data_IF_957021142596
#
_entry.id   IF_957021142596
#
_cell.length_a   1.000
_cell.length_b   1.000
_cell.length_c   1.000
_cell.angle_alpha   90.00
_cell.angle_beta   90.00
_cell.angle_gamma   90.00
#
_symmetry.space_group_name_H-M   'P 1'
#
loop_
_entity.id
_entity.type
_entity.pdbx_description
1 polymer ?
#
# COMPACT_ATOMS: atom_id res chain seq x y z
N UNK A 1 1.36 9.95 -49.08
CA UNK A 1 1.36 11.23 -48.33
C UNK A 1 0.66 11.31 -47.24
N UNK A 2 0.22 10.61 -46.27
CA UNK A 2 -0.21 10.95 -45.00
C UNK A 2 0.50 11.83 -44.48
N UNK A 3 -0.47 12.59 -43.86
CA UNK A 3 0.16 13.46 -42.79
C UNK A 3 0.02 12.88 -41.40
N UNK A 4 0.81 12.50 -40.84
CA UNK A 4 0.88 12.78 -39.10
C UNK A 4 0.64 13.71 -38.97
N UNK A 5 -0.04 14.51 -38.00
CA UNK A 5 -0.09 15.46 -36.96
C UNK A 5 -1.24 15.21 -35.89
N UNK A 6 -0.55 15.66 -35.03
CA UNK A 6 -1.35 16.20 -33.67
C UNK A 6 -1.56 15.30 -32.44
N UNK A 7 -0.08 14.73 -31.68
CA UNK A 7 0.36 14.48 -30.45
C UNK A 7 0.66 16.17 -29.79
N UNK A 8 0.01 16.98 -30.46
CA UNK A 8 0.85 18.40 -29.42
C UNK A 8 0.02 18.59 -28.19
N UNK A 9 0.44 19.57 -27.67
CA UNK A 9 0.06 19.69 -26.44
C UNK A 9 -1.76 20.33 -25.57
N UNK A 10 -1.67 20.99 -26.89
CA UNK A 10 -3.26 21.19 -27.57
C UNK A 10 -3.86 20.20 -27.91
N UNK A 11 -3.79 19.06 -28.24
CA UNK A 11 -4.60 17.82 -28.31
C UNK A 11 -4.80 17.13 -26.96
N UNK A 12 -4.03 17.25 -26.29
CA UNK A 12 -3.96 16.91 -24.67
C UNK A 12 -4.87 17.46 -23.96
N UNK A 13 -4.87 18.42 -23.68
CA UNK A 13 -5.57 19.50 -22.81
C UNK A 13 -7.20 19.69 -23.76
N UNK A 14 -7.33 19.30 -24.94
CA UNK A 14 -8.53 19.05 -25.39
C UNK A 14 -9.42 17.80 -24.94
N UNK A 15 -8.83 16.98 -25.10
CA UNK A 15 -8.58 15.49 -24.53
C UNK A 15 -9.38 15.61 -23.01
N UNK A 16 -8.58 16.05 -22.03
CA UNK A 16 -8.71 16.39 -20.51
C UNK A 16 -10.29 17.51 -20.65
N UNK A 17 -10.97 18.40 -21.60
CA UNK A 17 -11.78 19.42 -21.49
C UNK A 17 -13.15 18.43 -21.48
N UNK A 18 -13.06 17.61 -22.65
CA UNK A 18 -14.21 16.34 -22.91
C UNK A 18 -14.44 15.61 -21.84
N UNK A 19 -13.36 15.47 -21.25
CA UNK A 19 -13.60 14.48 -19.88
C UNK A 19 -14.11 15.09 -18.54
N UNK A 20 -13.91 16.59 -18.59
CA UNK A 20 -14.05 17.40 -17.30
C UNK A 20 -15.13 18.25 -16.87
N UNK A 21 -15.71 18.69 -18.39
CA UNK A 21 -17.22 19.58 -18.83
C UNK A 21 -16.81 21.21 -17.90
N UNK A 22 -15.23 21.14 -17.71
CA UNK A 22 -14.86 22.58 -17.44
C UNK A 22 -14.30 23.72 -18.56
N UNK A 23 -14.83 24.79 -18.22
CA UNK A 23 -14.60 25.67 -19.24
C UNK A 23 -12.86 26.21 -19.63
N UNK A 24 -11.90 26.40 -20.77
CA UNK A 24 -10.90 25.98 -21.55
C UNK A 24 -10.43 27.09 -20.34
N UNK A 25 -10.82 28.47 -19.47
CA UNK A 25 -10.22 29.54 -19.12
C UNK A 25 -10.08 29.16 -17.46
N UNK A 26 -10.46 27.88 -17.05
CA UNK A 26 -10.21 27.85 -15.67
C UNK A 26 -9.28 26.51 -15.34
N UNK A 27 -8.96 25.46 -16.51
CA UNK A 27 -8.03 24.90 -16.79
C UNK A 27 -6.68 25.70 -16.47
N UNK A 28 -6.80 26.19 -17.55
CA UNK A 28 -5.59 27.37 -17.75
C UNK A 28 -4.90 27.65 -16.57
N UNK A 29 -5.79 28.58 -15.56
CA UNK A 29 -5.80 29.27 -14.36
C UNK A 29 -4.85 27.96 -13.11
N UNK A 30 -5.51 26.77 -13.36
CA UNK A 30 -4.80 25.76 -12.39
C UNK A 30 -3.42 25.09 -12.97
N UNK A 31 -2.90 25.50 -13.78
CA UNK A 31 -1.98 25.29 -14.50
C UNK A 31 -0.78 26.36 -14.36
N UNK A 32 -1.01 27.39 -14.18
CA UNK A 32 -0.32 28.22 -13.62
C UNK A 32 0.35 28.06 -12.22
N UNK A 33 2.08 28.04 -11.84
CA UNK A 33 2.38 28.13 -10.54
C UNK A 33 2.48 29.32 -10.25
N UNK A 34 1.95 29.68 -9.09
CA UNK A 34 1.67 30.58 -8.23
C UNK A 34 3.29 31.13 -7.82
N UNK A 35 3.72 32.39 -7.95
CA UNK A 35 4.86 32.63 -7.56
C UNK A 35 5.11 33.07 -6.44
N UNK A 36 5.60 31.97 -4.86
CA UNK A 36 5.81 32.25 -3.76
C UNK A 36 7.36 33.19 -4.07
N UNK A 37 6.99 34.76 -3.50
CA UNK A 37 8.09 35.79 -2.66
C UNK A 37 8.02 35.33 -0.86
N UNK A 38 9.09 35.51 -0.84
CA UNK A 38 9.20 35.23 0.63
C UNK A 38 9.33 34.01 1.38
N UNK A 39 10.16 33.07 1.01
CA UNK A 39 10.63 31.53 1.88
C UNK A 39 12.17 32.40 2.09
N UNK A 40 12.65 32.25 3.82
CA UNK A 40 14.10 32.41 4.00
C UNK A 40 15.09 31.04 2.94
N UNK A 41 16.34 31.34 2.70
CA UNK A 41 17.43 30.44 1.87
C UNK A 41 17.40 28.98 2.96
N UNK A 42 16.79 28.30 2.87
CA UNK A 42 17.33 26.34 3.23
C UNK A 42 17.94 26.15 2.01
N UNK A 43 18.50 24.94 2.36
CA UNK A 43 19.60 24.55 1.48
C UNK A 43 18.63 24.25 0.02
N UNK A 44 19.74 24.64 -1.01
CA UNK A 44 18.29 24.03 -2.81
C UNK A 44 17.91 23.14 -2.88
N UNK A 45 16.28 23.23 -1.84
CA UNK A 45 15.96 22.33 -3.12
C UNK A 45 15.30 22.65 -4.51
N UNK A 46 16.22 22.37 -5.38
CA UNK A 46 15.70 22.78 -6.86
C UNK A 46 14.18 22.16 -6.94
N UNK A 47 13.64 23.09 -7.71
CA UNK A 47 12.93 23.19 -8.47
C UNK A 47 12.55 21.77 -9.40
N UNK A 48 12.23 20.47 -8.71
CA UNK A 48 12.12 19.51 -9.63
C UNK A 48 10.96 19.16 -9.61
N UNK A 49 10.51 19.63 -11.06
CA UNK A 49 9.13 19.23 -11.46
C UNK A 49 9.34 17.84 -11.53
N UNK A 50 7.76 17.44 -10.87
CA UNK A 50 8.01 15.86 -10.68
C UNK A 50 8.40 15.02 -11.73
N UNK A 51 9.36 14.39 -11.87
CA UNK A 51 9.84 14.03 -13.02
C UNK A 51 8.96 12.64 -13.49
N UNK A 52 8.08 12.05 -14.42
CA UNK A 52 8.09 11.00 -14.63
C UNK A 52 8.03 10.58 -16.17
N UNK A 53 8.08 9.44 -15.98
CA UNK A 53 8.60 8.34 -17.11
C UNK A 53 7.53 7.00 -16.63
N UNK A 54 7.83 6.47 -18.19
CA UNK A 54 7.21 4.90 -18.33
C UNK A 54 8.14 3.91 -17.89
N UNK A 55 7.60 2.72 -17.23
CA UNK A 55 8.23 1.63 -16.86
C UNK A 55 9.20 1.08 -17.59
N UNK A 56 8.42 1.05 -19.20
CA UNK A 56 8.95 0.41 -19.84
C UNK A 56 10.56 1.22 -20.71
N UNK A 57 10.25 2.41 -20.56
CA UNK A 57 11.45 3.21 -20.49
C UNK A 57 13.08 2.98 -19.96
N UNK A 58 12.73 2.71 -18.88
CA UNK A 58 13.64 1.80 -17.78
C UNK A 58 13.52 0.88 -18.16
N UNK A 59 12.80 0.07 -18.44
CA UNK A 59 13.47 -1.35 -18.70
C UNK A 59 14.24 -1.36 -19.43
N UNK A 60 14.39 -0.51 -21.42
CA UNK A 60 14.53 -0.03 -22.20
C UNK A 60 16.10 -0.02 -21.39
N UNK A 61 16.56 1.09 -21.28
CA UNK A 61 17.55 1.61 -20.60
C UNK A 61 18.46 0.57 -19.59
N UNK A 62 17.63 -0.43 -18.60
CA UNK A 62 18.27 -1.65 -18.08
C UNK A 62 18.52 -2.88 -18.89
N UNK A 63 18.48 -2.77 -20.53
CA UNK A 63 18.58 -3.98 -21.21
C UNK A 63 19.38 -3.45 -21.98
N UNK A 64 19.82 -2.31 -22.53
CA UNK A 64 20.43 -1.65 -23.96
C UNK A 64 21.48 -0.70 -22.80
N UNK A 65 21.71 -0.75 -22.08
CA UNK A 65 23.06 0.32 -21.66
C UNK A 65 23.97 -0.64 -21.46
N UNK A 66 25.03 0.11 -21.20
CA UNK A 66 26.27 -1.05 -20.78
C UNK A 66 26.19 -1.47 -19.13
N UNK A 67 26.40 -2.12 -18.67
CA UNK A 67 26.99 -2.59 -17.37
C UNK A 67 27.99 -2.00 -16.77
N UNK A 68 27.40 -1.03 -15.80
CA UNK A 68 28.87 0.11 -14.86
C UNK A 68 28.70 -0.83 -13.18
N UNK A 69 30.38 -0.70 -13.19
CA UNK A 69 30.06 -1.09 -11.29
C UNK A 69 29.69 -0.56 -10.41
N UNK A 70 28.78 -0.70 -9.13
CA UNK A 70 28.19 0.17 -8.58
C UNK A 70 29.05 -0.43 -7.31
N UNK A 71 29.64 0.35 -6.20
CA UNK A 71 30.24 -0.24 -4.63
C UNK A 71 29.17 0.79 -4.22
N UNK A 72 28.84 0.00 -2.88
CA UNK A 72 28.19 0.35 -1.96
C UNK A 72 28.83 0.65 -0.51
N UNK A 73 28.46 1.75 0.16
CA UNK A 73 29.14 1.87 1.65
C UNK A 73 29.73 0.75 2.49
N UNK A 74 29.22 -0.20 2.45
CA UNK A 74 30.16 -1.55 2.40
C UNK A 74 31.02 -1.85 1.40
N UNK A 75 31.34 -1.62 0.83
CA UNK A 75 32.46 -2.06 -0.51
C UNK A 75 32.43 -3.17 -1.33
N UNK A 76 30.57 -3.46 -1.30
CA UNK A 76 29.81 -4.70 -1.96
C UNK A 76 29.48 -3.85 -3.28
N UNK A 77 30.41 -4.59 -4.67
CA UNK A 77 30.12 -4.52 -5.32
C UNK A 77 29.15 -5.14 -6.42
N UNK A 78 28.12 -4.50 -6.69
CA UNK A 78 26.97 -4.61 -7.60
C UNK A 78 26.97 -4.52 -8.74
N UNK A 79 26.14 -4.65 -9.73
CA UNK A 79 26.10 -4.31 -11.39
C UNK A 79 24.51 -3.61 -11.76
N UNK A 80 24.95 -2.21 -12.09
CA UNK A 80 23.90 -1.98 -12.67
C UNK A 80 24.04 -1.13 -13.88
N UNK A 81 23.25 -0.27 -14.48
CA UNK A 81 23.84 0.80 -15.27
C UNK A 81 23.22 2.60 -14.84
N UNK A 82 23.92 3.26 -15.75
CA UNK A 82 23.57 5.00 -15.24
C UNK A 82 22.32 4.93 -16.02
N UNK A 83 21.25 5.30 -15.46
CA UNK A 83 20.10 5.92 -15.70
C UNK A 83 19.97 7.13 -16.52
N UNK A 84 19.88 7.17 -17.58
CA UNK A 84 19.60 8.62 -17.70
C UNK A 84 18.12 9.26 -17.39
N UNK A 85 16.95 8.55 -17.43
CA UNK A 85 16.01 8.63 -17.04
C UNK A 85 16.17 8.81 -15.55
N UNK A 86 16.29 8.54 -14.71
CA UNK A 86 16.59 8.98 -13.26
C UNK A 86 18.07 9.36 -12.96
N UNK A 87 18.91 10.00 -13.79
CA UNK A 87 19.75 10.42 -13.63
C UNK A 87 20.94 10.06 -12.50
N UNK A 88 21.00 8.88 -12.32
CA UNK A 88 22.04 8.02 -11.42
C UNK A 88 22.13 6.69 -11.57
N UNK A 89 22.91 6.17 -11.23
CA UNK A 89 23.28 4.44 -10.97
C UNK A 89 22.51 3.61 -10.13
N UNK A 90 21.91 2.35 -11.20
CA UNK A 90 20.72 1.78 -10.49
C UNK A 90 21.07 0.25 -10.55
N UNK A 91 21.17 -0.87 -9.67
CA UNK A 91 21.08 -2.03 -9.73
C UNK A 91 20.36 -2.37 -10.81
N UNK A 92 20.40 -3.50 -11.92
CA UNK A 92 19.58 -3.95 -12.56
C UNK A 92 18.75 -5.11 -11.71
N UNK A 93 19.17 -5.39 -10.53
CA UNK A 93 17.77 -6.26 -9.44
C UNK A 93 16.70 -5.54 -9.24
N UNK A 94 17.25 -3.83 -8.87
CA UNK A 94 16.42 -3.32 -8.41
C UNK A 94 14.93 -3.14 -9.36
N UNK A 95 15.36 -2.78 -10.83
CA UNK A 95 14.72 -2.19 -11.67
C UNK A 95 13.85 -3.64 -11.82
N UNK A 96 14.02 -4.59 -11.90
CA UNK A 96 13.42 -5.87 -12.52
C UNK A 96 12.92 -6.11 -11.29
N UNK A 97 13.04 -5.91 -10.28
CA UNK A 97 12.52 -6.01 -8.73
C UNK A 97 11.02 -4.80 -8.81
N UNK A 98 10.78 -4.10 -9.04
CA UNK A 98 10.02 -2.49 -9.48
C UNK A 98 9.33 -3.46 -10.40
N UNK A 99 10.02 -3.74 -11.35
CA UNK A 99 9.24 -4.40 -12.84
C UNK A 99 8.16 -5.38 -12.13
N UNK A 100 8.69 -6.51 -11.06
CA UNK A 100 7.94 -7.85 -10.92
C UNK A 100 6.52 -7.02 -9.82
N UNK A 101 7.04 -6.30 -8.69
CA UNK A 101 5.93 -5.29 -8.01
C UNK A 101 4.74 -4.78 -8.91
N UNK A 102 5.08 -4.44 -10.11
CA UNK A 102 4.61 -3.58 -11.03
C UNK A 102 3.74 -4.44 -12.54
N UNK A 103 4.01 -5.97 -12.07
CA UNK A 103 3.58 -6.93 -13.49
C UNK A 103 2.35 -6.87 -13.72
N UNK A 104 1.34 -6.45 -12.55
CA UNK A 104 -0.15 -6.46 -13.41
C UNK A 104 -0.38 -4.77 -13.78
N UNK A 105 -0.28 -3.86 -13.55
CA UNK A 105 -0.08 -2.81 -14.26
C UNK A 105 1.04 -2.37 -15.83
N UNK A 106 1.64 -3.52 -15.86
CA UNK A 106 2.49 -3.23 -17.20
C UNK A 106 3.46 -2.42 -17.38
N UNK A 107 4.39 -2.19 -18.52
CA UNK A 107 5.35 -1.84 -18.93
C UNK A 107 4.94 -0.36 -19.39
N UNK A 108 3.36 -0.03 -20.08
CA UNK A 108 3.36 1.26 -20.26
C UNK A 108 2.93 2.34 -18.94
N UNK A 109 2.47 1.52 -17.88
CA UNK A 109 2.55 2.04 -16.44
C UNK A 109 3.65 3.55 -16.14
N UNK A 110 2.73 4.35 -16.04
CA UNK A 110 3.59 6.29 -15.74
C UNK A 110 3.91 6.21 -14.43
N UNK A 111 4.87 6.36 -13.85
CA UNK A 111 5.24 6.89 -12.56
C UNK A 111 5.92 8.08 -12.53
N UNK A 112 5.81 8.19 -11.15
CA UNK A 112 6.25 9.95 -10.62
C UNK A 112 7.74 9.52 -9.53
N UNK A 113 8.81 10.60 -9.99
CA UNK A 113 9.51 10.21 -9.21
C UNK A 113 9.12 11.54 -7.96
N UNK A 114 9.41 11.13 -6.92
CA UNK A 114 8.71 11.78 -5.21
C UNK A 114 10.04 11.72 -4.19
N UNK A 115 11.28 11.11 -4.92
CA UNK A 115 12.36 11.65 -3.96
C UNK A 115 13.49 10.74 -4.61
N UNK A 116 14.50 11.32 -4.59
CA UNK A 116 15.91 10.58 -4.63
C UNK A 116 16.99 10.90 -3.83
N UNK A 117 17.33 9.41 -3.15
CA UNK A 117 18.75 9.77 -2.06
C UNK A 117 19.79 9.14 -2.96
N UNK A 118 20.96 9.05 -1.98
CA UNK A 118 22.34 7.87 -2.22
C UNK A 118 21.30 6.19 -2.18
N UNK A 119 21.12 6.03 -1.27
CA UNK A 119 20.46 4.90 -1.13
C UNK A 119 19.34 4.26 -1.89
N UNK A 120 18.55 5.48 -1.72
CA UNK A 120 16.62 4.88 -2.30
C UNK A 120 16.32 6.40 -3.39
N UNK A 121 15.38 5.48 -4.47
CA UNK A 121 14.59 6.06 -5.10
C UNK A 121 13.15 5.60 -4.90
N UNK A 122 12.49 7.01 -4.26
CA UNK A 122 10.81 6.55 -4.19
C UNK A 122 10.40 6.89 -5.54
N UNK A 123 9.58 6.11 -5.65
CA UNK A 123 8.50 6.40 -7.55
C UNK A 123 6.99 5.92 -6.62
N UNK A 124 6.26 6.75 -7.47
CA UNK A 124 4.95 6.82 -7.05
C UNK A 124 3.67 6.88 -8.55
N UNK A 125 2.53 6.03 -8.68
CA UNK A 125 1.83 6.09 -9.56
C UNK A 125 0.29 6.96 -9.55
N UNK A 126 0.34 8.49 -10.25
CA UNK A 126 -0.68 9.03 -9.72
C UNK A 126 -2.09 8.18 -10.42
N UNK A 127 -1.81 7.35 -11.10
CA UNK A 127 -3.07 6.83 -11.80
C UNK A 127 -3.24 5.70 -11.47
N UNK A 128 -3.04 5.20 -10.21
CA UNK A 128 -3.36 3.89 -10.16
C UNK A 128 -4.79 3.81 -8.95
N UNK A 129 -5.35 2.76 -8.84
CA UNK A 129 -6.73 3.28 -8.02
C UNK A 129 -6.54 2.59 -6.62
N UNK A 130 -5.17 2.14 -6.20
CA UNK A 130 -4.45 2.24 -4.62
C UNK A 130 -3.09 3.33 -4.33
N UNK A 131 -3.52 4.33 -5.49
CA UNK A 131 -2.29 4.89 -4.95
C UNK A 131 -1.03 4.80 -3.94
N UNK A 132 0.08 3.91 -4.79
CA UNK A 132 0.45 3.26 -4.28
C UNK A 132 1.84 3.66 -4.04
N UNK A 133 3.08 3.73 -3.50
CA UNK A 133 4.32 4.50 -3.13
C UNK A 133 5.37 3.27 -2.91
N UNK A 134 6.37 3.61 -3.81
CA UNK A 134 7.53 2.23 -3.80
C UNK A 134 8.85 2.39 -3.66
N UNK A 135 9.66 1.98 -2.87
CA UNK A 135 10.78 2.63 -2.39
C UNK A 135 11.63 1.15 -3.13
N UNK A 136 12.62 1.78 -3.83
CA UNK A 136 13.66 1.16 -4.90
C UNK A 136 14.97 1.31 -3.73
N UNK A 137 15.62 0.23 -3.83
CA UNK A 137 17.02 0.05 -3.45
C UNK A 137 17.86 0.28 -4.37
N UNK A 138 19.29 1.09 -3.74
CA UNK A 138 20.32 1.19 -4.79
C UNK A 138 21.27 0.40 -4.24
N UNK A 139 20.98 -0.11 -3.33
CA UNK A 139 22.60 -0.71 -2.52
C UNK A 139 21.86 -2.24 -2.47
N UNK A 140 20.79 -2.49 -1.75
CA UNK A 140 20.23 -4.09 -1.42
C UNK A 140 18.98 -4.66 -2.47
N UNK A 141 19.17 -4.10 -4.05
CA UNK A 141 18.48 -4.74 -5.05
C UNK A 141 17.00 -5.07 -4.89
N UNK A 142 16.10 -4.40 -4.09
CA UNK A 142 15.32 -4.58 -3.46
C UNK A 142 13.99 -3.55 -3.80
N UNK A 143 12.57 -3.55 -4.31
CA UNK A 143 11.58 -3.15 -4.56
C UNK A 143 10.76 -3.19 -3.42
N UNK A 144 9.94 -2.38 -2.25
CA UNK A 144 9.27 -2.34 -1.33
C UNK A 144 7.69 -1.69 -1.13
N UNK A 145 7.09 -1.54 -0.99
CA UNK A 145 5.85 -0.56 -1.27
C UNK A 145 6.43 0.12 0.58
N UNK A 146 5.90 1.60 0.33
CA UNK A 146 5.93 2.22 1.25
C UNK A 146 4.02 2.97 1.75
N UNK A 147 4.20 3.36 3.24
CA UNK A 147 2.51 4.29 3.43
C UNK A 147 2.59 4.48 2.43
N UNK A 148 1.04 5.31 1.79
CA UNK A 148 0.57 6.34 1.02
C UNK A 148 0.58 7.07 0.87
N UNK A 149 0.65 7.60 2.28
CA UNK A 149 0.73 9.00 2.82
C UNK A 149 1.99 9.50 2.29
N UNK A 150 1.67 10.61 1.44
CA UNK A 150 3.28 11.31 0.77
C UNK A 150 4.15 11.88 1.35
N UNK A 151 5.09 11.32 1.04
CA UNK A 151 6.65 11.97 2.01
C UNK A 151 6.75 10.93 3.24
N UNK A 152 6.18 9.85 3.57
CA UNK A 152 6.25 9.13 4.70
C UNK A 152 7.16 8.11 4.07
N UNK A 153 8.46 7.54 4.86
CA UNK A 153 9.31 7.15 4.75
C UNK A 153 9.32 5.76 5.23
N UNK A 154 7.83 5.68 6.19
CA UNK A 154 7.30 4.23 6.76
C UNK A 154 6.87 3.31 6.06
N UNK A 155 7.50 1.99 6.25
CA UNK A 155 7.21 1.04 5.20
C UNK A 155 5.79 0.28 5.79
N UNK A 156 4.67 -0.06 5.01
CA UNK A 156 3.51 -0.87 5.10
C UNK A 156 3.64 -1.98 5.83
N UNK A 157 2.81 -1.84 6.81
CA UNK A 157 3.03 -3.17 7.92
C UNK A 157 2.85 -4.48 7.04
N UNK A 158 1.74 -4.58 6.07
CA UNK A 158 1.83 -5.66 5.15
C UNK A 158 0.76 -5.55 4.30
N UNK A 159 1.36 -5.18 3.34
CA UNK A 159 1.19 -4.40 1.84
C UNK A 159 -0.13 -4.68 1.01
N UNK A 160 0.06 -6.41 1.66
CA UNK A 160 -1.05 -7.09 0.81
C UNK A 160 -2.40 -7.10 1.55
N UNK A 161 -2.59 -6.23 2.61
CA UNK A 161 -4.07 -6.20 3.49
C UNK A 161 -3.85 -4.67 4.23
N UNK A 162 -2.55 -4.51 4.45
CA UNK A 162 -2.60 -3.10 5.78
C UNK A 162 -1.43 -2.55 4.76
N UNK A 163 -1.79 -1.47 4.28
CA UNK A 163 -0.83 -0.33 3.35
C UNK A 163 -0.64 0.65 4.24
N UNK A 164 -1.09 1.28 5.46
CA UNK A 164 -0.82 2.27 6.11
C UNK A 164 0.74 1.38 7.30
N UNK A 165 1.61 2.53 7.44
CA UNK A 165 2.38 2.29 8.53
C UNK A 165 2.17 2.60 9.72
N UNK A 166 2.17 2.08 10.85
CA UNK A 166 2.18 2.07 12.54
C UNK A 166 1.96 3.59 12.71
N UNK A 167 2.17 4.58 12.71
CA UNK A 167 2.01 5.93 12.57
C UNK A 167 0.46 6.72 11.73
N UNK A 168 0.69 5.77 10.28
CA UNK A 168 -0.78 6.23 9.88
C UNK A 168 -1.79 5.79 9.83
N UNK A 169 -1.81 4.65 10.36
CA UNK A 169 -3.01 3.44 10.52
C UNK A 169 -3.82 3.96 11.48
N UNK A 170 -3.31 4.82 12.89
CA UNK A 170 -4.77 6.03 13.82
C UNK A 170 -4.97 6.86 13.13
N UNK A 171 -5.07 7.15 12.42
CA UNK A 171 -5.21 8.60 11.50
C UNK A 171 -6.67 7.99 10.37
N UNK A 172 -6.82 6.64 10.14
CA UNK A 172 -7.32 6.25 8.90
C UNK A 172 -9.10 6.68 9.71
N UNK A 173 -9.80 6.70 8.79
CA UNK A 173 -11.61 6.40 9.02
C UNK A 173 -11.91 5.17 9.58
N UNK A 174 -13.15 4.75 10.35
CA UNK A 174 -13.00 3.98 10.83
C UNK A 174 -13.78 2.62 9.22
N UNK A 175 -14.14 3.34 8.26
CA UNK A 175 -14.34 2.07 7.16
C UNK A 175 -13.57 1.32 6.90
N UNK A 176 -12.08 2.32 6.50
CA UNK A 176 -10.80 2.20 5.99
C UNK A 176 -10.30 1.35 6.94
N UNK A 177 -10.54 1.27 8.70
CA UNK A 177 -9.54 0.20 9.14
C UNK A 177 -10.42 -1.25 9.02
N UNK A 178 -12.10 -0.81 9.12
CA UNK A 178 -12.58 -2.14 9.00
C UNK A 178 -11.94 -3.04 7.59
N UNK A 179 -11.95 -2.29 6.33
CA UNK A 179 -11.72 -2.34 5.37
C UNK A 179 -10.59 -3.54 5.33
N UNK A 180 -9.33 -3.08 5.65
CA UNK A 180 -8.38 -3.65 6.00
C UNK A 180 -8.21 -4.75 7.13
N UNK A 181 -8.72 -4.55 8.23
CA UNK A 181 -9.72 -5.88 8.71
C UNK A 181 -10.37 -6.84 8.23
N UNK A 182 -10.75 -6.49 7.43
CA UNK A 182 -11.85 -7.91 6.88
C UNK A 182 -10.70 -8.33 5.66
N UNK A 183 -9.55 -7.83 5.16
CA UNK A 183 -8.91 -8.09 3.93
C UNK A 183 -7.59 -8.94 4.79
N UNK A 184 -7.49 -8.22 6.01
CA UNK A 184 -6.57 -9.36 6.57
C UNK A 184 -6.97 -10.56 7.31
N UNK A 185 -8.39 -10.52 7.89
CA UNK A 185 -8.95 -11.63 8.14
C UNK A 185 -9.24 -12.75 6.98
N UNK A 186 -9.74 -12.70 5.54
CA UNK A 186 -9.74 -12.98 4.69
C UNK A 186 -8.63 -14.15 4.72
N UNK A 187 -7.52 -13.24 4.26
CA UNK A 187 -6.53 -13.81 3.71
C UNK A 187 -5.53 -14.86 4.99
N UNK A 188 -5.94 -14.66 6.11
CA UNK A 188 -5.95 -15.58 7.37
C UNK A 188 -7.13 -16.88 7.92
N UNK A 189 -8.21 -16.81 7.10
CA UNK A 189 -9.06 -18.11 7.88
C UNK A 189 -8.92 -19.16 7.41
N UNK A 190 -8.08 -19.45 5.46
CA UNK A 190 -7.62 -20.34 5.13
C UNK A 190 -6.68 -20.96 6.17
N UNK A 191 -5.71 -20.47 6.57
CA UNK A 191 -4.22 -20.83 7.98
C UNK A 191 -4.85 -21.05 9.03
N UNK A 192 -6.18 -20.76 9.50
CA UNK A 192 -6.86 -21.05 10.70
C UNK A 192 -7.21 -22.23 11.05
N UNK A 193 -8.52 -22.08 9.13
CA UNK A 193 -8.84 -23.66 8.74
C UNK A 193 -7.97 -24.89 8.95
N UNK A 194 -6.86 -24.44 8.55
CA UNK A 194 -6.02 -25.65 8.42
C UNK A 194 -4.93 -25.93 9.99
N UNK A 195 -5.28 -25.06 10.79
CA UNK A 195 -4.67 -25.40 12.45
C UNK A 195 -5.53 -24.42 13.32
N UNK A 196 -6.85 -25.10 13.43
CA UNK A 196 -7.22 -24.28 14.97
C UNK A 196 -7.21 -23.84 15.76
N UNK A 197 -5.93 -24.62 16.03
CA UNK A 197 -5.20 -24.37 17.52
C UNK A 197 -4.34 -23.16 17.46
N UNK A 198 -3.79 -23.23 16.20
CA UNK A 198 -2.76 -21.76 16.01
C UNK A 198 -3.92 -20.58 16.09
N UNK A 199 -4.87 -20.20 16.94
CA UNK A 199 -5.48 -18.93 17.45
C UNK A 199 -5.06 -17.91 17.84
N UNK A 200 -5.00 -16.62 17.06
CA UNK A 200 -4.93 -15.57 17.90
C UNK A 200 -3.49 -15.01 18.23
N UNK A 201 -2.83 -13.46 17.89
CA UNK A 201 -1.58 -13.41 18.42
C UNK A 201 -1.04 -12.63 17.03
N UNK A 202 -1.40 -12.25 15.67
CA UNK A 202 -0.80 -11.71 14.98
C UNK A 202 -0.84 -10.03 15.34
N UNK A 203 0.62 -9.49 15.44
CA UNK A 203 0.51 -8.10 15.41
C UNK A 203 -0.29 -7.57 14.80
N UNK A 204 0.19 -7.80 14.10
CA UNK A 204 -1.09 -6.85 12.63
C UNK A 204 -2.31 -6.49 13.04
N UNK A 205 -3.33 -7.69 13.84
CA UNK A 205 -4.87 -7.48 14.30
C UNK A 205 -4.38 -6.68 14.79
N UNK A 206 -3.43 -6.61 16.00
CA UNK A 206 -3.42 -6.08 17.34
C UNK A 206 -3.28 -4.44 16.74
N UNK A 207 -2.46 -4.40 15.89
CA UNK A 207 -1.91 -2.70 15.57
C UNK A 207 -3.42 -1.95 14.91
N UNK A 208 -4.64 -3.24 13.78
CA UNK A 208 -5.68 -2.57 13.69
C UNK A 208 -6.50 -2.26 14.56
N UNK A 209 -6.20 -3.01 15.56
CA UNK A 209 -7.47 -2.71 17.04
C UNK A 209 -6.87 -1.23 17.89
N UNK A 210 -5.81 -1.00 17.78
CA UNK A 210 -5.12 -0.06 18.78
C UNK A 210 -5.64 1.10 17.61
N UNK A 211 -5.38 1.13 16.37
CA UNK A 211 -5.74 1.97 15.50
C UNK A 211 -7.23 2.34 15.42
N UNK A 212 -7.80 1.43 15.59
CA UNK A 212 -9.85 1.70 15.87
C UNK A 212 -10.22 2.07 17.24
N UNK A 213 -9.23 1.40 18.36
CA UNK A 213 -9.33 2.37 19.63
C UNK A 213 -9.39 3.63 19.83
N UNK A 214 -8.01 4.71 18.85
CA UNK A 214 -8.33 6.02 18.39
C UNK A 214 -9.44 6.35 17.50
N UNK A 215 -9.99 5.76 16.85
CA UNK A 215 -11.39 6.05 16.05
C UNK A 215 -12.73 6.00 16.95
N UNK A 216 -12.72 5.17 18.34
CA UNK A 216 -13.81 4.60 18.96
C UNK A 216 -14.42 3.28 18.43
N UNK A 217 -14.07 3.14 17.36
CA UNK A 217 -14.55 1.91 16.70
C UNK A 217 -14.14 0.62 16.76
N UNK A 218 -13.16 0.18 18.17
CA UNK A 218 -12.71 -0.91 18.32
C UNK A 218 -13.43 -2.04 18.00
N UNK A 219 -14.53 -2.00 19.09
CA UNK A 219 -15.82 -3.37 19.32
C UNK A 219 -16.30 -3.58 18.03
N UNK A 220 -16.66 -2.41 16.85
CA UNK A 220 -16.71 -2.82 15.52
C UNK A 220 -16.20 -3.45 14.82
N UNK A 221 -14.54 -3.33 14.53
CA UNK A 221 -13.54 -3.69 13.91
C UNK A 221 -13.53 -5.44 14.53
N UNK A 222 -13.59 -5.33 16.35
CA UNK A 222 -12.89 -6.52 16.58
C UNK A 222 -14.41 -7.79 15.98
N UNK A 223 -15.65 -7.32 15.72
CA UNK A 223 -16.90 -8.06 15.23
C UNK A 223 -16.31 -8.84 14.13
N UNK A 224 -15.97 -7.77 12.80
CA UNK A 224 -15.73 -7.70 11.91
C UNK A 224 -14.04 -8.96 11.71
N UNK A 225 -13.16 -8.63 12.54
CA UNK A 225 -12.58 -9.54 11.99
C UNK A 225 -12.80 -10.99 12.46
N UNK A 226 -13.56 -11.07 13.57
CA UNK A 226 -13.74 -12.42 14.33
C UNK A 226 -15.16 -13.05 13.37
N UNK A 227 -16.31 -12.67 12.93
CA UNK A 227 -16.70 -12.83 11.69
C UNK A 227 -16.58 -13.12 10.03
N UNK A 228 -15.18 -12.40 10.27
CA UNK A 228 -14.56 -12.77 8.79
C UNK A 228 -13.48 -13.74 8.80
N UNK A 229 -12.60 -14.05 10.15
CA UNK A 229 -11.80 -15.04 10.36
C UNK A 229 -12.33 -16.84 11.06
N UNK A 230 -13.54 -16.62 11.54
CA UNK A 230 -14.37 -16.88 11.99
C UNK A 230 -15.65 -17.93 11.28
N UNK A 231 -16.52 -18.80 11.37
CA UNK A 231 -18.01 -18.64 11.25
C UNK A 231 -18.51 -17.58 12.29
N UNK A 232 -20.03 -17.52 11.89
CA UNK A 232 -20.68 -16.36 12.84
C UNK A 232 -20.76 -17.12 13.99
N UNK A 233 -20.84 -16.71 14.80
CA UNK A 233 -21.50 -17.41 16.08
C UNK A 233 -23.25 -18.01 16.31
N UNK A 234 -23.52 -17.17 15.24
CA UNK A 234 -25.14 -17.64 14.98
C UNK A 234 -25.05 -18.91 14.02
N UNK A 235 -24.26 -18.89 13.16
CA UNK A 235 -24.20 -19.97 12.14
C UNK A 235 -23.55 -21.08 12.41
N UNK A 236 -22.96 -21.36 13.71
CA UNK A 236 -21.72 -22.34 14.13
C UNK A 236 -22.90 -23.68 14.12
N UNK A 237 -23.89 -23.88 14.52
CA UNK A 237 -25.07 -24.90 14.93
C UNK A 237 -25.12 -25.37 14.10
N UNK A 238 -25.36 -24.46 12.84
CA UNK A 238 -26.22 -25.06 11.45
C UNK A 238 -25.15 -25.48 11.13
N UNK A 239 -23.73 -25.14 10.95
CA UNK A 239 -22.59 -25.13 9.67
C UNK A 239 -21.85 -26.61 10.39
N UNK A 240 -21.74 -26.68 11.58
CA UNK A 240 -21.03 -27.93 12.27
C UNK A 240 -21.95 -28.64 13.30
N UNK A 241 -22.32 -29.91 12.82
CA UNK A 241 -22.96 -30.84 13.78
C UNK A 241 -22.35 -31.84 14.59
N UNK A 242 -21.22 -31.40 14.79
CA UNK A 242 -20.40 -32.11 16.10
C UNK A 242 -20.33 -31.11 17.06
N UNK A 243 -21.27 -31.28 18.42
CA UNK A 243 -21.37 -30.60 19.25
C UNK A 243 -19.47 -30.68 19.89
N UNK A 244 -19.14 -30.80 19.90
CA UNK A 244 -17.39 -31.08 20.54
C UNK A 244 -16.74 -30.06 19.33
N UNK A 245 -16.90 -30.38 18.32
CA UNK A 245 -16.03 -28.73 17.38
C UNK A 245 -16.67 -27.75 17.12
N UNK A 246 -18.17 -27.62 17.61
CA UNK A 246 -19.08 -26.46 17.69
C UNK A 246 -18.56 -25.79 18.95
N UNK A 247 -18.20 -26.64 20.02
CA UNK A 247 -18.30 -25.94 21.15
C UNK A 247 -16.42 -25.51 21.70
N UNK A 248 -15.77 -26.18 20.86
CA UNK A 248 -14.33 -25.82 20.77
C UNK A 248 -14.25 -24.83 19.80
N UNK A 249 -14.86 -24.51 18.52
CA UNK A 249 -14.75 -22.90 17.87
C UNK A 249 -15.26 -22.20 18.66
N UNK A 250 -16.32 -22.02 19.66
CA UNK A 250 -16.88 -21.15 20.45
C UNK A 250 -15.85 -20.52 21.19
N UNK A 251 -15.04 -22.12 22.07
CA UNK A 251 -14.02 -21.33 22.57
C UNK A 251 -12.97 -20.44 22.38
N UNK A 252 -12.68 -20.86 21.33
CA UNK A 252 -11.93 -20.13 20.13
C UNK A 252 -11.82 -18.91 19.61
N UNK A 253 -13.18 -18.92 19.37
CA UNK A 253 -13.58 -17.23 19.04
C UNK A 253 -13.46 -15.95 20.32
N UNK A 254 -14.05 -16.90 21.95
CA UNK A 254 -14.38 -16.25 22.87
C UNK A 254 -12.65 -16.04 23.42
N UNK A 255 -11.60 -16.80 23.02
CA UNK A 255 -10.15 -16.29 23.85
C UNK A 255 -9.83 -15.40 22.63
N UNK A 256 -9.94 -15.39 21.57
CA UNK A 256 -9.74 -14.57 20.41
C UNK A 256 -10.38 -12.76 20.48
N UNK A 257 -11.64 -12.82 21.00
CA UNK A 257 -12.38 -11.86 21.47
C UNK A 257 -11.65 -11.43 22.79
N UNK A 258 -11.30 -11.79 23.68
CA UNK A 258 -10.77 -11.54 25.20
C UNK A 258 -9.05 -11.03 24.43
N UNK A 259 -8.89 -11.54 23.82
CA UNK A 259 -7.29 -11.22 23.13
C UNK A 259 -7.45 -9.73 22.73
N UNK A 260 -8.24 -9.93 21.51
CA UNK A 260 -7.91 -8.47 21.11
C UNK A 260 -9.04 -7.28 21.93
N UNK A 261 -9.68 -7.46 22.79
CA UNK A 261 -9.93 -6.96 23.71
C UNK A 261 -9.19 -6.32 24.84
N UNK A 262 -7.81 -6.88 25.17
CA UNK A 262 -6.91 -6.80 25.87
C UNK A 262 -5.86 -6.61 25.35
N UNK A 263 -5.93 -6.28 23.73
CA UNK A 263 -4.78 -5.57 23.18
C UNK A 263 -4.82 -4.05 23.02
N UNK A 264 -5.45 -3.23 23.50
CA UNK A 264 -5.66 -1.79 23.41
C UNK A 264 -5.28 -1.78 24.95
N UNK A 265 -5.54 -2.15 25.70
CA UNK A 265 -5.14 -1.86 27.36
C UNK A 265 -3.54 -1.82 27.50
N UNK A 266 -2.42 -2.37 26.48
CA UNK A 266 -1.43 -2.21 26.82
C UNK A 266 -0.93 -1.22 26.03
N UNK A 267 -0.30 0.15 27.25
CA UNK A 267 0.61 1.19 27.05
C UNK A 267 1.36 1.46 25.86
N UNK A 268 1.43 2.62 25.12
CA UNK A 268 1.84 2.95 23.20
C UNK A 268 3.36 2.89 23.62
N UNK A 269 3.88 3.28 24.72
CA UNK A 269 5.32 3.53 25.55
C UNK A 269 6.40 2.30 24.87
N UNK A 270 5.63 1.07 25.22
CA UNK A 270 6.47 -0.63 24.86
C UNK A 270 6.92 -0.65 23.28
N UNK A 271 5.70 0.06 22.22
CA UNK A 271 5.62 -0.01 20.69
C UNK A 271 6.89 0.44 20.18
N UNK A 272 7.94 1.85 20.52
CA UNK A 272 8.49 2.60 20.53
C UNK A 272 10.02 2.26 20.48
N UNK A 273 10.40 0.80 21.59
CA UNK A 273 11.70 0.41 21.73
C UNK A 273 12.01 -0.81 21.22
N UNK A 274 10.61 -1.71 20.47
CA UNK A 274 10.90 -3.09 19.50
C UNK A 274 11.25 -2.72 18.20
N UNK A 275 11.22 -1.55 18.05
CA UNK A 275 11.45 -1.53 16.20
C UNK A 275 13.11 -0.34 16.05
N UNK A 276 13.74 -0.09 17.34
CA UNK A 276 14.91 0.87 17.22
C UNK A 276 16.12 0.11 16.52
N UNK A 277 15.96 -0.87 16.04
CA UNK A 277 17.23 -1.48 14.70
C UNK A 277 17.59 -0.99 13.59
N UNK A 278 16.63 0.19 13.16
CA UNK A 278 16.79 0.73 11.67
C UNK A 278 17.07 2.13 12.05
N UNK A 279 17.90 3.02 12.17
CA UNK A 279 18.07 4.35 12.28
C UNK A 279 18.34 5.06 11.17
N UNK A 280 17.54 5.88 10.73
CA UNK A 280 17.89 6.76 9.48
C UNK A 280 18.07 7.87 10.27
N UNK A 281 18.48 8.96 9.73
CA UNK A 281 18.90 10.07 10.51
C UNK A 281 17.56 11.08 10.59
N UNK A 282 17.37 12.05 11.77
CA UNK A 282 16.40 12.47 11.85
C UNK A 282 16.39 13.73 10.72
N UNK A 283 15.29 14.14 10.54
CA UNK A 283 14.75 14.80 9.70
C UNK A 283 13.23 15.10 10.53
N UNK A 284 13.47 16.40 11.12
CA UNK A 284 12.18 16.91 12.11
C UNK A 284 10.60 17.18 10.84
N UNK A 285 9.87 16.28 11.59
CA UNK A 285 8.67 15.53 10.77
C UNK A 285 7.78 17.71 11.30
N UNK A 286 7.50 18.24 9.96
CA UNK A 286 6.71 19.40 10.52
C UNK A 286 5.36 18.67 10.25
N UNK A 287 4.69 20.22 10.98
CA UNK A 287 3.29 19.62 10.98
C UNK A 287 2.34 19.24 9.91
N UNK A 288 1.98 17.93 9.70
CA UNK A 288 0.94 17.68 8.67
C UNK A 288 0.52 18.19 7.89
N UNK A 289 -0.03 19.17 6.93
CA UNK A 289 -1.25 19.82 6.24
C UNK A 289 -2.53 18.17 6.83
N UNK A 290 -3.60 18.78 7.11
CA UNK A 290 -4.86 17.79 6.96
C UNK A 290 -5.24 18.18 5.35
N UNK A 291 -6.00 16.84 5.36
CA UNK A 291 -6.43 16.62 3.85
C UNK A 291 -7.82 17.15 3.42
N UNK A 292 -7.55 18.36 3.06
CA UNK A 292 -9.22 18.78 2.29
C UNK A 292 -10.12 17.62 2.07
N UNK A 293 -11.15 18.24 2.09
CA UNK A 293 -12.39 17.08 1.90
C UNK A 293 -12.17 16.76 0.09
N UNK A 294 -12.23 15.50 -0.42
CA UNK A 294 -12.62 15.33 -1.49
C UNK A 294 -13.74 15.14 -1.78
N UNK A 295 -14.70 15.29 -2.75
CA UNK A 295 -16.13 15.20 -2.86
C UNK A 295 -16.25 14.19 -3.01
N UNK A 296 -17.26 13.54 -3.10
CA UNK A 296 -18.11 12.09 -3.05
C UNK A 296 -17.63 11.14 -4.23
N UNK A 297 -17.13 10.35 -4.12
CA UNK A 297 -16.68 9.17 -5.12
C UNK A 297 -17.88 8.31 -5.26
N UNK A 298 -18.61 8.63 -6.59
CA UNK A 298 -19.63 7.77 -6.89
C UNK A 298 -19.26 6.66 -6.49
N UNK A 299 -19.76 5.02 -6.35
CA UNK A 299 -19.88 3.95 -6.43
C UNK A 299 -19.72 3.69 -7.63
N UNK A 300 -18.31 2.45 -8.27
CA UNK A 300 -17.79 2.08 -9.52
C UNK A 300 -17.76 0.85 -9.50
N UNK A 301 -18.39 -0.26 -10.53
CA UNK A 301 -18.67 -1.20 -10.27
C UNK A 301 -17.85 -2.50 -11.14
N UNK A 302 -16.35 -2.41 -10.62
CA UNK A 302 -16.09 -2.82 -11.35
C UNK A 302 -14.72 -3.53 -10.60
N UNK A 303 -15.03 -4.15 -9.26
CA UNK A 303 -14.62 -4.95 -8.48
C UNK A 303 -14.64 -6.29 -9.82
N UNK A 304 -13.02 -7.05 -9.56
CA UNK A 304 -12.97 -8.28 -10.14
C UNK A 304 -13.82 -9.25 -9.70
N UNK A 305 -15.00 -9.43 -10.57
CA UNK A 305 -15.85 -10.78 -10.30
C UNK A 305 -14.94 -11.91 -9.78
N UNK A 306 -15.45 -11.84 -8.56
CA UNK A 306 -15.24 -12.63 -7.45
C UNK A 306 -16.13 -13.85 -7.57
N UNK A 307 -14.93 -14.84 -8.24
CA UNK A 307 -15.79 -16.54 -8.33
C UNK A 307 -16.73 -16.27 -6.78
N UNK A 308 -17.65 -16.98 -6.84
CA UNK A 308 -18.15 -16.56 -5.10
C UNK A 308 -17.12 -17.80 -4.32
N UNK A 309 -16.54 -17.53 -3.43
CA UNK A 309 -16.12 -18.39 -2.61
C UNK A 309 -16.48 -19.50 -2.24
N UNK A 310 -16.22 -20.64 -2.35
CA UNK A 310 -16.88 -21.29 -1.89
C UNK A 310 -17.39 -21.42 -0.55
N UNK A 311 -18.84 -21.61 -0.14
CA UNK A 311 -19.57 -21.83 0.79
C UNK A 311 -18.97 -22.66 1.88
N UNK A 312 -18.97 -22.08 3.51
CA UNK A 312 -18.57 -22.92 4.54
C UNK A 312 -18.71 -24.41 4.54
N UNK A 313 -20.18 -24.55 3.93
CA UNK A 313 -20.84 -26.42 3.42
C UNK A 313 -19.73 -26.72 2.34
N UNK A 314 -19.37 -26.27 0.96
CA UNK A 314 -18.38 -26.16 -0.14
C UNK A 314 -17.29 -26.80 0.48
N UNK A 315 -16.34 -25.83 1.33
CA UNK A 315 -15.10 -25.90 1.58
C UNK A 315 -15.21 -27.34 2.81
N UNK A 316 -16.30 -27.24 3.72
CA UNK A 316 -16.08 -28.68 4.60
C UNK A 316 -16.39 -30.29 3.75
N UNK A 317 -17.33 -30.12 2.35
CA UNK A 317 -17.46 -31.61 1.86
C UNK A 317 -16.11 -31.55 0.90
N UNK A 318 -15.31 -30.76 0.16
CA UNK A 318 -13.88 -30.99 -0.09
C UNK A 318 -13.03 -31.27 0.84
N UNK A 319 -12.61 -31.34 2.05
CA UNK A 319 -11.95 -31.65 3.27
C UNK A 319 -12.27 -33.47 3.86
N UNK A 320 -13.81 -33.58 3.23
CA UNK A 320 -14.50 -34.93 3.58
C UNK A 320 -14.28 -35.92 1.99
N UNK A 321 -13.35 -35.49 0.85
CA UNK A 321 -13.79 -36.46 -0.45
C UNK A 321 -14.65 -36.98 -0.63
N UNK A 322 -16.33 -36.30 -0.11
CA UNK A 322 -17.42 -36.09 -0.95
C UNK A 322 -17.79 -35.35 -2.01
N UNK A 323 -17.86 -36.40 -3.26
CA UNK A 323 -18.30 -35.57 -4.50
C UNK A 323 -19.66 -34.41 -4.09
#
# INVERSE_FOLDING_TARGET
MTKTGSNGPKARTRARQQHSQQKYTQALRSASPATPQNRPPGPAHRDDDARTFRLGDLLTECTTFPAVAIEDDNDKLSFGFESKILGCKIPSATVLSLAGALSREGIDTELAVESITHHSIVVTAPDWADFQRLEMSLTDEWTIPLCPVAHCSNHSMRYQYIDRCHTHLPQCDTATLIQMGTWWAQSHSDALAADPARTGGDRAADLLVKAAVHQGSSAELITVLLRTLFVDEADIDEIIWDEAEALDLRHAIGRERLRLNTSHETKPGAYARAQGHARPAAADPGPCPLPRPTRRSTAHPNAPAHQPYPTPAERCRRLNGQP
#
